data_IF_868753465994
#
_entry.id   IF_868753465994
#
_cell.length_a   1.000
_cell.length_b   1.000
_cell.length_c   1.000
_cell.angle_alpha   90.00
_cell.angle_beta   90.00
_cell.angle_gamma   90.00
#
_symmetry.space_group_name_H-M   'P 1'
#
loop_
_entity.id
_entity.type
_entity.pdbx_description
1 polymer ?
#
# COMPACT_ATOMS: atom_id res chain seq x y z
N UNK A 1 -9.22 5.49 9.70
CA UNK A 1 -9.03 4.14 9.96
C UNK A 1 -8.02 4.38 11.23
N UNK A 2 -8.86 4.17 12.43
CA UNK A 2 -7.82 4.45 13.48
C UNK A 2 -6.92 3.40 13.49
N UNK A 3 -7.38 2.21 13.56
CA UNK A 3 -6.70 0.95 13.89
C UNK A 3 -5.33 1.03 12.93
N UNK A 4 -5.30 0.81 12.01
CA UNK A 4 -4.09 0.73 10.43
C UNK A 4 -3.28 1.74 11.23
N UNK A 5 -3.93 2.96 11.49
CA UNK A 5 -2.97 3.51 11.76
C UNK A 5 -1.85 3.64 12.88
N UNK A 6 -3.04 3.19 13.94
CA UNK A 6 -1.82 3.09 15.36
C UNK A 6 -0.96 1.45 14.74
N UNK A 7 -1.56 0.79 14.28
CA UNK A 7 -0.66 -0.24 13.97
C UNK A 7 0.51 -0.50 12.83
N UNK A 8 0.86 0.93 12.20
CA UNK A 8 1.49 1.53 11.53
C UNK A 8 2.89 2.12 12.63
N UNK A 9 2.38 2.99 13.23
CA UNK A 9 2.81 3.49 14.21
C UNK A 9 3.42 2.55 15.19
N UNK A 10 2.97 1.39 15.31
CA UNK A 10 3.64 0.52 16.28
C UNK A 10 4.90 0.07 15.90
N UNK A 11 4.64 -0.27 14.27
CA UNK A 11 5.40 -1.44 13.44
C UNK A 11 6.73 -0.09 13.24
N UNK A 12 6.69 0.75 13.18
CA UNK A 12 8.00 2.23 13.13
C UNK A 12 8.28 2.28 14.58
N UNK A 13 7.75 2.14 15.62
CA UNK A 13 8.35 2.48 16.93
C UNK A 13 9.37 0.81 17.53
N UNK A 14 8.51 -0.17 17.17
CA UNK A 14 9.05 -1.40 17.27
C UNK A 14 9.57 -2.38 16.46
N UNK A 15 9.77 -2.13 15.17
CA UNK A 15 10.52 -2.74 14.00
C UNK A 15 11.16 -1.71 13.48
N UNK A 16 12.48 -1.15 13.95
CA UNK A 16 13.27 -0.21 13.47
C UNK A 16 13.70 -0.77 11.91
N UNK A 17 14.04 0.04 11.23
CA UNK A 17 14.77 -0.53 9.91
C UNK A 17 13.37 -1.54 8.56
N UNK A 18 12.44 -1.41 9.23
CA UNK A 18 11.84 -2.29 8.56
C UNK A 18 11.08 -1.45 7.57
N UNK A 19 10.76 -1.89 6.29
CA UNK A 19 9.85 -1.53 5.24
C UNK A 19 8.44 -1.67 5.35
N UNK A 20 7.42 -0.77 5.51
CA UNK A 20 5.75 -1.46 5.62
C UNK A 20 5.22 -1.04 3.88
N UNK A 21 4.78 -2.27 3.87
CA UNK A 21 4.08 -2.15 1.96
C UNK A 21 1.97 -2.73 2.64
N UNK A 22 1.95 -1.94 1.57
CA UNK A 22 0.61 -1.93 1.55
C UNK A 22 -0.18 -2.07 0.51
N UNK A 23 -1.47 -2.82 0.00
CA UNK A 23 -2.24 -3.33 -1.41
C UNK A 23 -3.50 -2.95 -0.64
N UNK A 24 -4.18 -1.80 -1.62
CA UNK A 24 -4.99 -1.51 -0.99
C UNK A 24 -6.28 -1.79 -1.57
N UNK A 25 -6.61 -2.28 -2.99
CA UNK A 25 -7.42 -2.48 -3.89
C UNK A 25 -8.03 -0.70 -4.57
N UNK A 26 -7.89 0.23 -4.11
CA UNK A 26 -8.44 1.75 -4.38
C UNK A 26 -7.09 2.22 -5.02
N UNK A 27 -7.04 3.27 -6.03
CA UNK A 27 -6.43 4.11 -6.12
C UNK A 27 -5.53 5.23 -5.44
N UNK A 28 -4.55 5.66 -5.85
CA UNK A 28 -3.99 6.34 -4.78
C UNK A 28 -4.30 7.74 -4.46
N UNK A 29 -5.39 8.29 -6.09
CA UNK A 29 -5.91 9.76 -6.22
C UNK A 29 -7.94 9.17 -5.70
N UNK A 30 -8.10 8.03 -5.15
CA UNK A 30 -9.41 7.63 -4.58
C UNK A 30 -9.06 7.71 -2.57
N UNK A 31 -8.29 8.05 -2.62
CA UNK A 31 -8.03 7.72 -0.76
C UNK A 31 -7.84 9.06 0.32
N UNK A 32 -9.00 8.61 0.78
CA UNK A 32 -9.52 10.22 1.44
C UNK A 32 -7.90 10.71 2.92
N UNK A 33 -8.49 11.78 3.57
CA UNK A 33 -7.71 12.38 4.01
C UNK A 33 -6.80 11.17 5.27
N UNK A 34 -7.74 10.79 6.09
CA UNK A 34 -7.20 9.52 6.41
C UNK A 34 -6.98 8.53 6.47
N UNK A 35 -7.21 8.39 5.42
CA UNK A 35 -6.03 6.98 4.62
C UNK A 35 -4.42 7.42 3.62
N UNK A 36 -5.16 8.54 3.60
CA UNK A 36 -3.69 9.27 3.27
C UNK A 36 -2.67 9.58 4.29
N UNK A 37 -2.97 9.61 6.10
CA UNK A 37 -2.15 9.84 6.83
C UNK A 37 -1.69 8.56 6.97
N UNK A 38 -1.93 7.30 7.08
CA UNK A 38 -1.31 6.07 6.41
C UNK A 38 -0.34 6.02 5.52
N UNK A 39 -0.92 6.34 4.41
CA UNK A 39 0.04 6.11 3.00
C UNK A 39 1.57 7.35 3.39
N UNK A 40 1.02 8.56 4.18
CA UNK A 40 2.50 9.06 4.59
C UNK A 40 3.41 8.68 5.26
N UNK A 41 2.79 7.36 6.59
CA UNK A 41 4.02 6.79 7.34
C UNK A 41 4.44 5.12 6.52
N UNK A 42 3.98 4.90 5.58
CA UNK A 42 4.47 3.31 5.09
C UNK A 42 5.51 3.92 3.70
N UNK A 43 6.26 3.08 3.39
CA UNK A 43 7.04 2.92 2.08
C UNK A 43 6.77 2.50 0.50
N UNK A 44 5.59 1.24 0.96
CA UNK A 44 5.36 1.29 -0.92
C UNK A 44 3.54 1.15 -0.96
N UNK A 45 2.92 1.82 -1.74
CA UNK A 45 1.61 0.96 -1.96
C UNK A 45 1.79 0.79 -3.35
N UNK A 46 0.55 -0.58 -3.00
CA UNK A 46 0.34 -1.38 -4.45
C UNK A 46 -1.44 -0.75 -4.50
N UNK A 47 -1.61 0.22 -5.82
CA UNK A 47 -2.70 0.43 -6.19
C UNK A 47 -3.65 -0.17 -6.93
N UNK A 48 -4.85 0.01 -6.98
CA UNK A 48 -6.22 -1.11 -7.84
C UNK A 48 -6.52 -2.05 -7.56
N UNK A 49 -7.73 -2.84 -7.54
CA UNK A 49 -8.12 -4.01 -8.08
C UNK A 49 -7.24 -4.76 -8.76
N UNK A 50 -7.37 -6.21 -8.34
CA UNK A 50 -6.85 -7.08 -8.93
C UNK A 50 -8.07 -7.53 -9.89
N UNK A 51 -7.56 -7.88 -10.74
CA UNK A 51 -7.97 -7.99 -12.49
C UNK A 51 -7.67 -9.33 -12.67
N UNK A 52 -9.14 -10.71 -12.87
CA UNK A 52 -8.00 -11.85 -13.30
C UNK A 52 -7.43 -11.99 -14.63
N UNK A 53 -8.75 -10.89 -15.44
CA UNK A 53 -7.64 -11.24 -17.07
C UNK A 53 -6.55 -10.20 -17.40
N UNK A 54 -6.07 -9.44 -16.67
CA UNK A 54 -4.81 -8.70 -16.43
C UNK A 54 -4.08 -9.14 -15.79
N UNK A 55 -4.14 -10.80 -15.10
CA UNK A 55 -3.03 -11.09 -14.34
C UNK A 55 -2.07 -11.73 -15.11
N UNK A 56 -0.82 -11.33 -14.23
CA UNK A 56 0.38 -11.90 -15.12
C UNK A 56 1.46 -12.18 -13.74
N UNK A 57 1.94 -13.17 -13.88
CA UNK A 57 2.92 -13.91 -12.99
C UNK A 57 3.99 -13.23 -12.90
N UNK A 58 4.61 -12.81 -14.32
CA UNK A 58 5.72 -12.05 -13.96
C UNK A 58 5.91 -10.55 -13.74
N UNK A 59 4.56 -10.28 -13.20
CA UNK A 59 4.60 -8.60 -12.35
C UNK A 59 5.34 -8.93 -10.96
N UNK A 60 6.28 -8.51 -10.29
CA UNK A 60 7.19 -8.30 -9.26
C UNK A 60 6.21 -7.35 -8.27
N UNK A 61 6.03 -8.15 -7.12
CA UNK A 61 4.84 -7.12 -6.46
C UNK A 61 3.61 -6.67 -6.63
N UNK A 62 2.75 -7.21 -7.78
CA UNK A 62 1.33 -7.10 -7.76
C UNK A 62 0.40 -8.23 -8.70
N UNK A 63 -0.39 -8.23 -8.64
CA UNK A 63 -1.27 -9.85 -9.14
C UNK A 63 -1.60 -9.50 -10.56
N UNK A 64 -2.01 -7.90 -10.93
CA UNK A 64 -2.31 -7.72 -12.18
C UNK A 64 -1.71 -6.20 -12.78
N UNK A 65 -1.39 -5.86 -14.32
CA UNK A 65 -0.72 -4.86 -15.06
C UNK A 65 -1.70 -3.67 -14.75
N UNK A 66 -2.87 -3.29 -13.86
CA UNK A 66 -3.64 -2.24 -13.96
C UNK A 66 -3.17 -1.82 -12.34
N UNK A 67 -2.47 -2.91 -11.25
CA UNK A 67 -2.19 -2.07 -10.18
C UNK A 67 -1.13 -1.58 -10.22
N UNK A 68 -0.78 -0.45 -9.72
CA UNK A 68 0.41 0.61 -9.46
C UNK A 68 1.52 0.71 -8.22
N UNK A 69 2.56 0.33 -8.30
CA UNK A 69 3.38 0.35 -7.44
C UNK A 69 4.35 1.45 -6.88
N UNK A 70 4.11 2.13 -6.20
CA UNK A 70 4.12 3.38 -5.66
C UNK A 70 5.30 3.13 -4.06
N UNK A 71 6.42 4.09 -5.05
CA UNK A 71 7.93 4.03 -3.82
C UNK A 71 7.52 5.31 -2.85
N UNK A 72 7.27 5.94 -1.98
CA UNK A 72 7.21 6.82 -1.47
C UNK A 72 8.43 7.51 -0.78
N UNK A 73 9.24 6.55 -0.12
CA UNK A 73 10.05 6.92 0.75
C UNK A 73 11.22 5.09 0.61
#
# INVERSE_FOLDING_TARGET
MPEILALVRRILAECPGKDIWVWTGYKLDELNDAQREVVDLINVLVDGKFVEDLKDPALIWRGSSNQVVHRLR
#
